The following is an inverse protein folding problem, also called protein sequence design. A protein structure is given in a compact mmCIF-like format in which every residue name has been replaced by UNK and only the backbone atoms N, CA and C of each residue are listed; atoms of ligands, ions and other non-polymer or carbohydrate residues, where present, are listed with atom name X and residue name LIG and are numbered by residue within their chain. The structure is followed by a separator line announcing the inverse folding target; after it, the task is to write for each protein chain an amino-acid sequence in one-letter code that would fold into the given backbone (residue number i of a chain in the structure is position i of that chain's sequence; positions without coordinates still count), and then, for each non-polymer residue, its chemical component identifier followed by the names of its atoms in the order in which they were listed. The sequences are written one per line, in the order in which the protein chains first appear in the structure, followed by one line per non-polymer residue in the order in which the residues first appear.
data_IF_384851712142
#
_entry.id   IF_384851712142
#
_cell.length_a   1.000
_cell.length_b   1.000
_cell.length_c   1.000
_cell.angle_alpha   90.00
_cell.angle_beta   90.00
_cell.angle_gamma   90.00
#
_symmetry.space_group_name_H-M   'P 1'
#
loop_
_entity.id
_entity.type
_entity.pdbx_description
1 polymer ?
#
# COMPACT_ATOMS: atom_id res chain seq x y z
N UNK A 1 15.64 22.91 -3.62
CA UNK A 1 14.77 22.15 -2.90
C UNK A 1 14.62 20.71 -3.61
N UNK A 2 14.94 19.62 -2.84
CA UNK A 2 14.75 18.39 -3.56
C UNK A 2 13.35 17.76 -4.35
N UNK A 3 13.54 17.04 -5.41
CA UNK A 3 12.36 16.81 -6.19
C UNK A 3 11.20 15.75 -5.27
N UNK A 4 10.43 15.52 -5.92
CA UNK A 4 9.50 14.31 -4.78
C UNK A 4 10.00 13.03 -5.15
N UNK A 5 10.77 12.85 -6.70
CA UNK A 5 11.38 11.61 -6.82
C UNK A 5 12.78 11.65 -5.80
N UNK A 6 13.20 12.29 -5.95
CA UNK A 6 14.44 12.43 -4.70
C UNK A 6 14.10 11.89 -3.59
N UNK A 7 13.05 12.98 -2.93
CA UNK A 7 12.68 11.99 -1.27
C UNK A 7 12.62 11.02 -1.33
N UNK A 8 11.61 10.06 -2.78
CA UNK A 8 10.95 8.96 -2.33
C UNK A 8 12.58 8.06 -2.19
N UNK A 9 13.21 8.42 -3.11
CA UNK A 9 14.62 7.36 -3.12
C UNK A 9 14.81 7.63 -2.10
N UNK A 10 15.25 8.67 -1.60
CA UNK A 10 15.97 8.70 0.11
C UNK A 10 15.18 7.41 1.15
N UNK A 11 13.93 7.66 0.94
CA UNK A 11 13.19 6.98 2.18
C UNK A 11 13.09 5.33 1.33
N UNK A 12 13.79 5.10 0.76
CA UNK A 12 13.65 3.35 0.29
C UNK A 12 14.87 3.13 1.58
N UNK A 13 15.89 3.90 1.57
CA UNK A 13 17.11 3.75 2.64
C UNK A 13 18.20 2.44 1.82
N UNK A 14 17.82 2.23 0.22
CA UNK A 14 18.69 1.92 -0.49
C UNK A 14 20.17 2.16 -1.10
N UNK A 15 20.94 2.10 -1.72
CA UNK A 15 22.01 2.20 -2.36
C UNK A 15 21.46 3.33 -3.22
N UNK A 16 21.48 4.50 -3.46
CA UNK A 16 21.06 5.44 -4.20
C UNK A 16 20.80 5.25 -5.74
N UNK A 17 22.14 4.73 -6.57
CA UNK A 17 21.67 4.56 -7.69
C UNK A 17 20.78 3.29 -7.96
N UNK A 18 20.85 2.26 -7.59
CA UNK A 18 19.41 1.35 -7.02
C UNK A 18 18.27 1.18 -7.20
N UNK A 19 18.02 2.81 -5.75
CA UNK A 19 17.00 2.93 -5.42
C UNK A 19 16.07 3.74 -6.73
N UNK A 20 17.15 4.40 -7.04
CA UNK A 20 16.16 5.65 -8.08
C UNK A 20 16.42 4.67 -9.61
N UNK A 21 16.89 3.90 -9.91
CA UNK A 21 16.29 2.78 -10.92
C UNK A 21 15.17 1.72 -10.76
N UNK A 22 14.96 1.36 -9.55
CA UNK A 22 13.36 1.21 -8.91
C UNK A 22 12.32 1.45 -8.93
N UNK A 23 12.33 2.91 -8.44
CA UNK A 23 11.53 3.81 -8.62
C UNK A 23 11.26 4.51 -9.93
N UNK A 24 12.13 5.00 -10.69
CA UNK A 24 11.91 4.90 -11.94
C UNK A 24 11.03 3.81 -13.24
N UNK A 25 11.42 2.75 -12.40
CA UNK A 25 10.65 1.83 -13.52
C UNK A 25 9.04 1.70 -12.85
N UNK A 26 9.14 1.93 -11.19
CA UNK A 26 7.68 1.94 -11.15
C UNK A 26 6.84 3.22 -11.52
N UNK A 27 7.55 4.18 -11.18
CA UNK A 27 6.92 5.18 -12.47
C UNK A 27 6.51 5.60 -13.76
N UNK A 28 7.34 4.77 -14.20
CA UNK A 28 7.31 4.55 -15.74
C UNK A 28 5.78 3.48 -16.20
N UNK A 29 5.68 2.59 -15.15
CA UNK A 29 4.51 1.56 -15.27
C UNK A 29 3.43 2.47 -15.19
N UNK A 30 3.40 3.69 -13.95
CA UNK A 30 1.79 4.44 -14.27
C UNK A 30 2.25 5.82 -15.38
N UNK A 31 2.78 5.97 -16.13
CA UNK A 31 2.67 6.49 -17.62
C UNK A 31 3.63 8.40 -16.99
N UNK A 32 4.52 8.11 -15.72
CA UNK A 32 5.04 9.57 -15.42
C UNK A 32 6.25 9.19 -15.55
N UNK A 33 6.63 10.37 -16.49
CA UNK A 33 8.05 10.14 -17.34
C UNK A 33 7.96 11.57 -18.01
N UNK A 34 9.05 12.85 -17.36
CA UNK A 34 10.09 12.50 -16.81
C UNK A 34 9.99 11.84 -15.29
N UNK A 35 10.48 11.42 -14.09
CA UNK A 35 10.44 11.25 -12.88
C UNK A 35 10.29 12.55 -12.02
N UNK A 36 11.07 13.69 -12.84
CA UNK A 36 11.19 14.90 -12.06
C UNK A 36 10.00 15.58 -11.87
N UNK A 37 9.01 15.51 -13.17
CA UNK A 37 7.32 16.05 -13.05
C UNK A 37 6.68 15.58 -12.22
N UNK A 38 6.74 14.31 -11.67
CA UNK A 38 6.12 13.43 -10.60
C UNK A 38 5.11 14.82 -9.66
N UNK A 39 4.06 14.34 -9.81
CA UNK A 39 2.88 15.35 -8.57
C UNK A 39 2.93 14.28 -7.52
N UNK A 40 2.34 14.85 -6.08
CA UNK A 40 1.81 13.98 -5.16
C UNK A 40 0.64 13.00 -5.45
N UNK A 41 -0.09 13.13 -6.40
CA UNK A 41 -1.29 12.46 -7.01
C UNK A 41 -0.26 11.06 -7.49
N UNK A 42 0.50 11.39 -8.59
CA UNK A 42 1.79 10.31 -9.22
C UNK A 42 1.63 9.47 -7.49
N UNK A 43 2.77 9.72 -7.09
CA UNK A 43 3.33 8.76 -5.59
C UNK A 43 2.40 8.72 -5.32
N UNK A 44 1.23 8.48 -5.05
CA UNK A 44 0.15 7.82 -4.45
C UNK A 44 -0.16 6.72 -5.26
N UNK A 45 -0.16 7.11 -6.69
CA UNK A 45 -0.25 5.86 -7.57
C UNK A 45 0.56 5.11 -7.66
N UNK A 46 1.66 5.30 -7.79
CA UNK A 46 3.24 4.53 -7.79
C UNK A 46 3.34 3.43 -6.29
N UNK A 47 3.06 4.28 -5.34
CA UNK A 47 2.87 2.92 -3.82
C UNK A 47 2.80 1.56 -4.01
N UNK A 48 1.77 1.16 -4.60
CA UNK A 48 1.43 -0.08 -4.90
C UNK A 48 2.44 -0.89 -5.45
N UNK A 49 3.11 -0.01 -6.78
CA UNK A 49 4.17 -0.76 -8.11
C UNK A 49 5.78 -0.74 -7.07
N UNK A 50 5.91 0.47 -6.25
CA UNK A 50 6.94 0.52 -5.28
C UNK A 50 7.37 -0.21 -4.34
N UNK A 51 5.88 -0.85 -3.90
CA UNK A 51 5.84 -1.66 -2.70
C UNK A 51 6.03 -3.10 -3.42
N UNK A 52 5.95 -3.25 -4.43
CA UNK A 52 5.96 -4.86 -5.06
C UNK A 52 7.66 -4.99 -5.75
N UNK A 53 7.74 -3.93 -5.67
CA UNK A 53 9.12 -3.82 -6.15
C UNK A 53 10.71 -4.23 -5.20
N UNK A 54 10.46 -3.13 -3.98
CA UNK A 54 10.86 -2.97 -3.09
C UNK A 54 10.76 -4.70 -1.71
N UNK A 55 9.74 -5.15 -1.86
CA UNK A 55 9.52 -6.35 -1.75
C UNK A 55 10.12 -7.93 -2.52
N UNK A 56 10.97 -7.51 -3.23
CA UNK A 56 11.85 -8.11 -3.81
C UNK A 56 12.77 -8.60 -3.22
N UNK A 57 13.52 -7.43 -2.49
CA UNK A 57 15.25 -7.32 -1.59
C UNK A 57 14.70 -6.71 -0.43
N UNK A 58 13.27 -6.54 0.24
CA UNK A 58 13.47 -6.11 1.81
C UNK A 58 12.39 -6.80 2.14
N UNK A 59 12.48 -7.04 3.94
CA UNK A 59 11.40 -7.56 4.35
C UNK A 59 9.89 -7.22 4.52
N UNK A 60 8.87 -7.85 4.54
CA UNK A 60 7.87 -7.07 5.13
C UNK A 60 7.41 -6.10 5.76
N UNK A 61 8.26 -5.91 6.84
CA UNK A 61 8.52 -4.93 7.88
C UNK A 61 8.91 -3.81 7.43
N UNK A 62 9.96 -4.16 6.72
CA UNK A 62 10.89 -2.70 6.12
C UNK A 62 10.10 -2.44 4.99
N UNK A 63 9.75 -2.99 4.35
CA UNK A 63 8.45 -2.68 2.87
C UNK A 63 7.67 -1.68 3.73
N UNK A 64 6.94 -2.08 4.31
CA UNK A 64 6.19 -1.50 5.39
C UNK A 64 6.28 -0.41 6.05
N UNK A 65 7.49 0.06 6.53
CA UNK A 65 8.21 1.20 7.18
C UNK A 65 8.15 1.87 5.92
N UNK A 66 8.88 1.47 4.66
CA UNK A 66 9.83 2.45 3.86
C UNK A 66 8.24 2.90 2.91
N UNK A 67 6.86 2.50 2.97
CA UNK A 67 5.96 3.01 2.24
C UNK A 67 5.49 3.94 3.29
N UNK A 68 5.69 3.09 4.40
CA UNK A 68 4.99 4.44 5.24
C UNK A 68 5.38 6.05 5.17
N UNK A 69 6.99 5.87 5.21
CA UNK A 69 7.71 6.89 4.94
C UNK A 69 7.43 7.64 3.56
N UNK A 70 7.19 6.98 2.72
CA UNK A 70 6.64 7.80 1.79
C UNK A 70 5.15 8.77 1.46
N UNK A 71 4.41 7.60 1.72
CA UNK A 71 2.84 8.17 2.40
C UNK A 71 3.01 9.80 3.25
N UNK A 72 4.25 10.02 4.10
CA UNK A 72 4.52 10.68 4.89
C UNK A 72 4.41 11.93 3.83
N UNK A 73 5.66 11.97 2.86
CA UNK A 73 6.08 13.08 1.80
C UNK A 73 4.48 13.58 1.52
N UNK A 74 3.41 12.80 1.16
CA UNK A 74 2.20 13.60 0.53
C UNK A 74 1.11 13.62 1.51
N UNK A 75 1.33 13.36 2.59
CA UNK A 75 0.25 13.82 3.63
C UNK A 75 -1.07 14.90 3.46
N UNK A 76 -0.54 15.88 2.97
CA UNK A 76 -1.71 16.66 2.44
C UNK A 76 -2.28 16.18 1.39
N UNK A 77 -2.07 15.27 -0.17
CA UNK A 77 -2.52 15.66 -0.60
C UNK A 77 -3.07 13.83 -0.89
N UNK A 78 -3.20 13.52 -0.09
CA UNK A 78 -3.84 11.83 0.24
C UNK A 78 -5.52 12.17 -0.41
N UNK A 79 -5.90 11.61 -1.41
CA UNK A 79 -7.84 11.52 -1.52
C UNK A 79 -7.91 11.52 -0.11
N UNK A 80 -8.81 11.49 0.21
CA UNK A 80 -10.32 11.34 1.23
C UNK A 80 -10.70 10.08 0.64
N UNK A 81 -9.84 9.03 0.70
CA UNK A 81 -9.97 7.83 0.50
C UNK A 81 -10.81 7.21 1.44
N UNK A 82 -12.23 6.75 1.88
CA UNK A 82 -13.01 6.06 2.66
C UNK A 82 -11.68 4.90 3.10
N UNK A 83 -11.32 4.89 4.33
CA UNK A 83 -10.76 3.60 4.68
C UNK A 83 -11.29 2.47 4.20
N UNK A 84 -10.92 1.46 3.84
CA UNK A 84 -11.26 0.02 3.23
C UNK A 84 -11.27 -0.43 4.45
N UNK A 85 -13.26 -0.92 4.16
CA UNK A 85 -12.90 -1.67 5.78
C UNK A 85 -12.89 -2.78 5.44
N UNK A 86 -11.84 -3.06 6.17
CA UNK A 86 -11.66 -4.98 6.28
C UNK A 86 -12.41 -6.30 5.84
N UNK A 87 -12.07 -6.94 5.22
CA UNK A 87 -13.58 -7.48 5.05
C UNK A 87 -13.91 -7.76 6.18
N UNK A 88 -14.83 -8.20 6.95
CA UNK A 88 -15.54 -8.82 7.75
C UNK A 88 -15.06 -9.95 8.35
N UNK A 89 -14.76 -10.07 9.68
CA UNK A 89 -13.73 -11.39 10.10
C UNK A 89 -15.24 -12.61 9.90
N UNK A 90 -14.79 -13.37 8.46
CA UNK A 90 -15.99 -14.68 8.26
C UNK A 90 -16.73 -14.89 9.75
N UNK A 91 -17.72 -15.37 8.80
CA UNK A 91 -19.25 -16.01 9.69
C UNK A 91 -19.26 -17.34 9.15
N UNK A 92 -18.19 -17.76 9.51
CA UNK A 92 -18.36 -19.32 9.30
C UNK A 92 -18.58 -19.68 10.79
N UNK A 93 -19.39 -20.77 11.12
CA UNK A 93 -19.54 -21.36 12.26
C UNK A 93 -20.49 -20.99 13.15
N UNK A 94 -21.73 -20.87 13.05
CA UNK A 94 -22.87 -21.13 13.82
C UNK A 94 -24.14 -22.13 13.81
N UNK A 95 -24.06 -22.67 12.88
CA UNK A 95 -25.31 -23.54 12.80
C UNK A 95 -24.87 -24.87 12.92
N UNK A 96 -24.76 -24.91 14.13
CA UNK A 96 -24.51 -27.34 14.74
C UNK A 96 -25.26 -26.83 16.34
N UNK A 97 -26.71 -26.94 16.23
CA UNK A 97 -27.32 -27.91 17.36
C UNK A 97 -27.75 -27.03 18.46
N UNK A 98 -29.15 -26.69 18.59
CA UNK A 98 -29.65 -26.71 19.98
C UNK A 98 -31.14 -26.72 19.50
N UNK A 99 -31.81 -28.10 19.60
CA UNK A 99 -32.51 -28.93 20.52
C UNK A 99 -34.05 -29.04 20.14
N UNK A 100 -34.45 -29.98 19.74
CA UNK A 100 -35.77 -30.42 20.00
C UNK A 100 -36.45 -30.02 21.14
N UNK A 101 -37.47 -28.99 21.31
CA UNK A 101 -38.41 -28.55 22.29
C UNK A 101 -39.89 -28.28 21.84
N UNK A 102 -41.09 -29.26 21.83
CA UNK A 102 -42.16 -28.90 21.53
C UNK A 102 -43.29 -29.43 20.62
N UNK A 103 -44.15 -29.99 20.45
CA UNK A 103 -44.68 -30.34 21.90
C UNK A 103 -46.06 -31.46 21.41
N UNK A 104 -46.41 -32.79 21.83
CA UNK A 104 -47.55 -33.31 21.71
C UNK A 104 -48.22 -32.66 21.39
N UNK A 105 -49.20 -33.20 20.62
CA UNK A 105 -50.97 -33.20 20.29
C UNK A 105 -51.63 -33.90 20.45
N UNK A 106 -52.42 -33.58 22.05
CA UNK A 106 -53.85 -34.10 21.93
C UNK A 106 -55.05 -34.17 21.18
#
# INVERSE_FOLDING_TARGET
MRSLFEQMVECCGLAPAFARKIIQDSCERIGVSPPESMTPADLIRSLPHVRQALGVFLDPGEVALKTAAMRALVKGSWPNLPAVTPPAPDQENRTAQEELKGRSSS
#
